data_IF_849809920876
#
_entry.id   IF_849809920876
#
_cell.length_a   1.000
_cell.length_b   1.000
_cell.length_c   1.000
_cell.angle_alpha   90.00
_cell.angle_beta   90.00
_cell.angle_gamma   90.00
#
_symmetry.space_group_name_H-M   'P 1'
#
loop_
_entity.id
_entity.type
_entity.pdbx_description
1 polymer ?
#
# COMPACT_ATOMS: atom_id res chain seq x y z
N UNK A 1 -4.30 -14.18 -14.05
CA UNK A 1 -2.65 -14.29 -14.77
C UNK A 1 -1.42 -13.45 -14.25
N UNK A 2 -0.80 -13.74 -13.90
CA UNK A 2 0.63 -12.91 -13.40
C UNK A 2 0.74 -12.22 -15.00
N UNK A 3 0.97 -10.91 -14.30
CA UNK A 3 1.67 -9.67 -15.54
C UNK A 3 3.12 -10.07 -15.26
N UNK A 4 3.43 -11.37 -16.20
CA UNK A 4 4.73 -11.46 -16.92
C UNK A 4 5.89 -10.31 -16.79
N UNK A 5 5.06 -9.20 -17.19
CA UNK A 5 6.49 -7.68 -17.22
C UNK A 5 5.50 -6.71 -16.94
N UNK A 6 6.12 -6.22 -15.77
CA UNK A 6 5.26 -4.93 -15.38
C UNK A 6 5.57 -3.89 -16.43
N UNK A 7 4.80 -2.93 -17.41
CA UNK A 7 4.84 -2.04 -18.37
C UNK A 7 5.14 -0.29 -17.86
N UNK A 8 5.31 -0.60 -16.25
CA UNK A 8 5.63 0.14 -15.38
C UNK A 8 7.27 0.93 -15.18
N UNK A 9 7.97 0.70 -16.26
CA UNK A 9 9.41 0.60 -16.65
C UNK A 9 10.17 2.20 -16.53
N UNK A 10 9.76 2.78 -15.81
CA UNK A 10 10.09 4.70 -16.16
C UNK A 10 10.38 5.47 -16.74
N UNK A 11 10.20 5.39 -18.13
CA UNK A 11 10.55 5.94 -19.31
C UNK A 11 10.21 7.03 -19.46
N UNK A 12 9.09 7.51 -18.98
CA UNK A 12 8.81 8.82 -18.74
C UNK A 12 9.40 9.75 -17.70
N UNK A 13 9.99 9.19 -17.17
CA UNK A 13 10.94 9.55 -16.16
C UNK A 13 12.64 9.99 -16.84
N UNK A 14 12.45 9.27 -17.33
CA UNK A 14 14.32 9.28 -18.27
C UNK A 14 14.06 10.09 -19.21
N UNK A 15 13.57 9.98 -20.19
CA UNK A 15 12.74 10.73 -21.28
C UNK A 15 13.07 12.42 -20.66
N UNK A 16 12.11 12.69 -19.70
CA UNK A 16 12.48 13.74 -18.67
C UNK A 16 13.64 14.29 -18.46
N UNK A 17 14.37 13.31 -17.78
CA UNK A 17 15.78 13.65 -17.26
C UNK A 17 16.65 13.85 -18.39
N UNK A 18 16.79 12.94 -19.75
CA UNK A 18 17.36 13.80 -20.47
C UNK A 18 17.61 15.04 -21.49
N UNK A 19 16.07 15.92 -21.07
CA UNK A 19 16.06 17.21 -21.51
C UNK A 19 16.40 17.75 -19.83
N UNK A 20 16.69 17.67 -19.32
CA UNK A 20 17.03 18.64 -18.10
C UNK A 20 15.97 18.51 -16.77
N UNK A 21 14.91 17.62 -16.78
CA UNK A 21 14.01 17.55 -15.85
C UNK A 21 14.41 17.50 -14.64
N UNK A 22 14.05 18.31 -13.43
CA UNK A 22 14.21 17.88 -12.23
C UNK A 22 13.48 16.86 -11.78
N UNK A 23 13.86 15.90 -10.95
CA UNK A 23 13.21 14.82 -10.08
C UNK A 23 12.91 15.33 -8.72
N UNK A 24 11.38 14.57 -8.00
CA UNK A 24 11.40 14.81 -6.32
C UNK A 24 11.02 13.76 -6.01
N UNK A 25 10.83 13.32 -4.59
CA UNK A 25 10.60 12.55 -3.67
C UNK A 25 11.12 10.76 -4.59
N UNK A 26 11.79 10.83 -5.45
CA UNK A 26 12.32 9.39 -5.87
C UNK A 26 12.36 7.99 -4.61
N UNK A 27 12.60 8.44 -3.81
CA UNK A 27 13.00 7.83 -2.32
C UNK A 27 11.10 7.12 -1.63
N UNK A 28 10.59 7.70 -2.90
CA UNK A 28 9.03 7.47 -1.47
C UNK A 28 8.44 6.52 -2.89
N UNK A 29 8.00 5.24 -1.95
CA UNK A 29 7.39 4.38 -2.97
C UNK A 29 6.63 3.78 -2.20
N UNK A 30 5.24 3.78 -2.43
CA UNK A 30 4.22 2.82 -1.87
C UNK A 30 3.70 1.81 -2.22
N UNK A 31 4.27 0.69 -1.08
CA UNK A 31 4.00 -0.38 -0.75
C UNK A 31 2.94 -1.09 0.16
N UNK A 32 1.46 -1.99 -0.49
CA UNK A 32 0.45 -1.93 0.41
C UNK A 32 -0.08 -3.31 -0.37
N UNK A 33 -0.74 -4.26 1.05
CA UNK A 33 -1.17 -5.45 0.60
C UNK A 33 -2.40 -5.40 -0.43
N UNK A 34 -2.32 -6.10 -1.56
CA UNK A 34 -3.07 -5.77 -2.23
C UNK A 34 -3.94 -6.92 -3.00
N UNK A 35 -3.36 -8.08 -3.36
CA UNK A 35 -3.99 -8.87 -4.05
C UNK A 35 -3.06 -10.54 -2.93
N UNK A 36 -3.81 -10.42 -1.69
CA UNK A 36 -2.79 -11.72 -0.92
C UNK A 36 -4.17 -12.17 0.07
N UNK A 37 -3.59 -12.68 1.34
CA UNK A 37 -4.85 -13.19 2.21
C UNK A 37 -5.52 -12.21 3.00
N UNK A 38 -5.55 -11.26 3.33
CA UNK A 38 -5.80 -9.90 3.51
C UNK A 38 -7.44 -9.79 3.17
N UNK A 39 -8.24 -10.26 4.39
CA UNK A 39 -10.15 -10.21 3.57
C UNK A 39 -10.36 -8.82 4.23
N UNK A 40 -9.93 -7.58 4.93
CA UNK A 40 -10.27 -6.59 5.24
C UNK A 40 -9.73 -5.36 4.55
N UNK A 41 -10.77 -4.68 4.18
CA UNK A 41 -10.19 -3.24 2.74
C UNK A 41 -9.77 -2.29 3.60
N UNK A 42 -9.96 -2.17 5.14
CA UNK A 42 -9.76 -1.18 6.00
C UNK A 42 -8.92 -1.96 7.34
N UNK A 43 -8.29 -0.87 8.44
CA UNK A 43 -7.90 -1.46 9.64
C UNK A 43 -9.11 -2.20 10.76
N UNK A 44 -8.67 -3.26 11.36
CA UNK A 44 -9.61 -3.55 11.79
C UNK A 44 -9.56 -4.74 12.41
N UNK A 45 -10.23 -5.90 13.30
CA UNK A 45 -9.82 -6.72 13.93
C UNK A 45 -9.21 -7.59 13.32
N UNK A 46 -7.75 -7.54 13.02
CA UNK A 46 -7.08 -8.67 12.43
C UNK A 46 -5.70 -8.56 13.19
N UNK A 47 -4.82 -10.14 12.83
CA UNK A 47 -3.53 -10.01 13.18
C UNK A 47 -2.54 -10.77 12.39
N UNK A 48 -1.46 -9.77 12.45
CA UNK A 48 -0.12 -9.85 11.33
C UNK A 48 0.37 -11.30 12.46
N UNK A 49 1.27 -12.23 11.50
CA UNK A 49 1.89 -12.92 12.07
C UNK A 49 3.27 -13.53 11.22
N UNK A 50 4.38 -13.12 11.45
CA UNK A 50 5.58 -14.30 10.94
C UNK A 50 4.96 -15.40 10.10
N UNK A 51 6.11 -16.20 9.34
CA UNK A 51 5.82 -17.50 9.24
C UNK A 51 6.17 -18.48 10.44
N UNK A 52 6.97 -17.51 11.57
CA UNK A 52 6.81 -18.34 13.21
C UNK A 52 5.75 -18.52 13.78
N UNK A 53 4.52 -17.55 13.50
CA UNK A 53 3.19 -17.37 13.93
C UNK A 53 3.79 -16.40 15.09
N UNK A 54 4.20 -15.67 15.22
CA UNK A 54 4.94 -14.58 16.00
C UNK A 54 4.13 -13.13 15.72
N UNK A 55 3.32 -12.41 16.22
CA UNK A 55 3.08 -10.79 15.74
C UNK A 55 4.00 -10.28 15.63
N UNK A 56 4.49 -9.46 15.26
CA UNK A 56 5.53 -8.13 14.75
C UNK A 56 5.15 -7.09 14.39
N UNK A 57 4.04 -6.29 14.48
CA UNK A 57 3.82 -4.60 13.97
C UNK A 57 2.60 -4.18 15.31
N UNK A 58 2.09 -3.13 15.04
CA UNK A 58 0.87 -2.60 15.41
C UNK A 58 0.54 -2.73 14.00
N UNK A 59 -0.72 -4.01 13.52
CA UNK A 59 -1.93 -3.92 12.34
C UNK A 59 -2.42 -2.55 12.12
N UNK A 60 -2.29 -1.70 12.59
CA UNK A 60 -2.89 -0.14 12.18
C UNK A 60 -2.28 0.63 11.93
N UNK A 61 -0.70 0.41 12.15
CA UNK A 61 0.73 1.21 11.88
C UNK A 61 0.08 1.49 10.25
N UNK A 62 1.05 2.71 9.72
CA UNK A 62 1.25 2.82 8.11
C UNK A 62 2.18 1.82 7.94
N UNK A 63 1.46 1.34 6.24
CA UNK A 63 2.01 0.28 5.11
C UNK A 63 3.41 0.64 5.34
N UNK A 64 4.62 1.52 5.57
CA UNK A 64 5.97 1.69 5.67
C UNK A 64 6.28 1.25 6.93
N UNK A 65 5.66 1.51 8.22
CA UNK A 65 5.88 0.77 9.36
C UNK A 65 6.39 -0.48 9.59
N UNK A 66 4.57 -0.79 8.96
CA UNK A 66 4.26 -2.33 8.99
C UNK A 66 5.85 -3.22 8.02
N UNK A 67 5.79 -2.95 6.86
CA UNK A 67 7.03 -3.21 6.08
C UNK A 67 8.76 -3.53 7.13
N UNK A 68 8.72 -2.17 7.40
CA UNK A 68 9.94 -1.97 8.08
C UNK A 68 9.99 -3.02 9.44
N UNK A 69 8.83 -3.07 9.86
CA UNK A 69 8.98 -4.52 11.50
C UNK A 69 8.73 -5.92 10.92
N UNK A 70 8.25 -5.92 9.71
CA UNK A 70 8.16 -7.52 8.86
C UNK A 70 9.61 -7.74 7.62
N UNK A 71 10.42 -6.71 7.54
CA UNK A 71 11.87 -6.40 6.91
C UNK A 71 12.56 -7.17 8.76
N UNK A 72 12.82 -6.36 9.47
CA UNK A 72 13.67 -6.57 10.90
C UNK A 72 12.79 -7.75 11.19
N UNK A 73 11.89 -8.51 11.56
CA UNK A 73 11.59 -9.92 11.54
C UNK A 73 12.06 -10.84 10.24
N UNK A 74 12.50 -10.63 9.49
CA UNK A 74 13.61 -11.61 8.64
C UNK A 74 12.46 -12.22 7.25
N UNK A 75 11.10 -11.17 7.07
CA UNK A 75 10.26 -12.19 6.66
C UNK A 75 9.61 -11.20 5.22
N UNK A 76 9.04 -11.36 3.94
CA UNK A 76 9.16 -11.02 3.18
C UNK A 76 7.17 -11.63 2.59
N UNK A 77 6.95 -11.98 3.57
CA UNK A 77 5.77 -12.36 3.81
C UNK A 77 5.52 -12.62 5.33
N UNK A 78 3.51 -12.40 4.85
CA UNK A 78 2.75 -12.83 6.63
C UNK A 78 1.89 -12.99 6.96
N UNK A 79 1.33 -13.61 7.70
CA UNK A 79 0.33 -14.45 7.72
C UNK A 79 -1.18 -13.23 8.06
N UNK A 80 -1.76 -12.95 7.35
CA UNK A 80 -3.27 -12.32 7.90
C UNK A 80 -4.37 -13.31 8.76
N UNK A 81 -5.21 -12.69 9.97
CA UNK A 81 -5.98 -13.73 10.56
C UNK A 81 -7.07 -12.67 10.75
N UNK A 82 -7.95 -13.21 10.55
CA UNK A 82 -9.44 -12.46 11.47
C UNK A 82 -10.48 -13.33 11.55
N UNK A 83 -11.54 -13.04 12.38
CA UNK A 83 -12.55 -13.88 12.34
C UNK A 83 -14.06 -13.93 11.95
N UNK A 84 -15.46 -14.65 11.97
CA UNK A 84 -16.51 -14.15 11.52
C UNK A 84 -16.92 -12.70 11.87
N UNK A 85 -16.75 -12.14 12.69
CA UNK A 85 -17.49 -10.94 13.14
C UNK A 85 -16.30 -9.69 12.05
N UNK A 86 -15.79 -9.74 11.89
CA UNK A 86 -14.68 -8.75 10.94
C UNK A 86 -15.90 -8.53 10.00
N UNK A 87 -15.77 -7.28 9.50
CA UNK A 87 -16.25 -6.91 8.61
C UNK A 87 -15.45 -7.14 7.06
N UNK A 88 -15.91 -8.52 5.96
CA UNK A 88 -14.98 -8.62 5.00
C UNK A 88 -15.17 -7.08 3.51
N UNK A 89 -14.19 -7.15 3.36
CA UNK A 89 -13.98 -6.10 2.24
C UNK A 89 -14.60 -6.89 0.82
N UNK A 90 -14.63 -6.00 -0.37
CA UNK A 90 -15.86 -6.22 -1.27
C UNK A 90 -15.08 -7.75 -1.96
N UNK A 91 -13.79 -7.82 -1.87
CA UNK A 91 -12.89 -8.70 -3.02
C UNK A 91 -13.01 -10.50 -2.26
N UNK A 92 -13.63 -10.40 -0.71
CA UNK A 92 -13.51 -11.37 0.21
C UNK A 92 -13.55 -12.73 -0.52
N UNK A 93 -14.98 -12.66 -1.34
CA UNK A 93 -15.52 -14.05 -1.61
C UNK A 93 -14.99 -14.46 -2.69
N UNK A 94 -13.95 -13.65 -3.41
CA UNK A 94 -12.99 -13.95 -5.09
C UNK A 94 -12.02 -14.24 -4.36
N UNK A 95 -11.06 -13.81 -3.39
CA UNK A 95 -10.16 -14.46 -2.92
C UNK A 95 -10.16 -15.78 -1.85
N UNK A 96 -11.27 -16.13 -1.69
CA UNK A 96 -11.32 -17.44 -1.27
C UNK A 96 -12.25 -18.48 -1.99
N UNK A 97 -12.41 -17.87 -2.72
CA UNK A 97 -12.87 -18.78 -4.64
C UNK A 97 -11.31 -19.13 -5.23
N UNK A 98 -10.51 -18.21 -5.09
CA UNK A 98 -9.31 -18.25 -5.50
C UNK A 98 -7.86 -19.38 -4.55
N UNK A 99 -8.35 -19.48 -3.44
CA UNK A 99 -7.54 -20.17 -2.59
C UNK A 99 -6.58 -19.47 -1.99
N UNK A 100 -6.60 -18.02 -2.20
CA UNK A 100 -6.11 -16.81 -1.45
C UNK A 100 -6.34 -16.51 -0.07
N UNK A 101 -7.35 -17.05 0.29
CA UNK A 101 -8.17 -17.02 2.10
C UNK A 101 -8.89 -18.28 2.11
N UNK A 102 -7.89 -19.14 2.86
CA UNK A 102 -9.05 -19.89 3.97
C UNK A 102 -9.68 -19.96 5.52
N UNK A 103 -10.29 -20.73 5.86
CA UNK A 103 -11.01 -20.69 6.95
C UNK A 103 -10.75 -22.29 7.76
N UNK A 104 -11.22 -21.68 9.17
CA UNK A 104 -10.52 -22.98 10.31
C UNK A 104 -11.45 -22.63 11.28
N UNK A 105 -12.53 -23.86 11.53
CA UNK A 105 -13.33 -23.55 12.45
C UNK A 105 -12.84 -24.17 14.05
N UNK A 106 -11.82 -23.94 14.32
CA UNK A 106 -10.61 -23.55 15.46
C UNK A 106 -9.81 -23.09 15.68
N UNK A 107 -9.13 -22.73 16.63
CA UNK A 107 -7.75 -22.31 16.45
C UNK A 107 -6.65 -23.54 16.38
N UNK A 108 -7.16 -24.84 16.94
CA UNK A 108 -5.82 -25.57 17.09
C UNK A 108 -5.89 -26.27 15.18
N UNK A 109 -7.25 -26.30 14.43
CA UNK A 109 -7.47 -26.29 12.52
C UNK A 109 -6.52 -25.14 12.41
N UNK A 110 -6.56 -23.83 13.00
CA UNK A 110 -5.65 -22.77 12.16
C UNK A 110 -4.14 -23.29 12.49
N UNK A 111 -3.61 -23.72 13.46
CA UNK A 111 -2.55 -23.72 13.66
C UNK A 111 -1.84 -24.75 12.57
N UNK A 112 -2.84 -25.89 12.76
CA UNK A 112 -2.73 -27.16 11.45
C UNK A 112 -1.87 -26.62 10.55
N UNK A 113 -3.24 -26.04 9.85
CA UNK A 113 -2.90 -25.03 8.38
C UNK A 113 -1.88 -24.39 7.93
N UNK A 114 -1.56 -23.42 8.70
CA UNK A 114 -0.55 -22.50 9.14
C UNK A 114 0.66 -23.01 9.37
N UNK A 115 0.48 -24.61 9.85
CA UNK A 115 2.36 -25.57 10.26
C UNK A 115 2.70 -24.53 11.43
N UNK A 116 2.04 -23.92 12.47
CA UNK A 116 2.22 -23.46 13.51
C UNK A 116 2.12 -24.16 14.52
N UNK A 117 2.75 -24.16 15.66
CA UNK A 117 2.12 -24.90 16.72
C UNK A 117 1.22 -23.95 17.44
N UNK A 118 0.22 -25.12 18.08
CA UNK A 118 -1.06 -24.59 18.32
C UNK A 118 -0.89 -23.90 19.87
N UNK A 119 0.22 -24.58 20.56
CA UNK A 119 0.51 -23.56 21.92
C UNK A 119 0.87 -22.16 21.68
N UNK A 120 1.65 -21.99 20.81
CA UNK A 120 1.85 -21.00 20.24
C UNK A 120 1.16 -19.57 19.73
N UNK A 121 0.20 -19.92 18.96
CA UNK A 121 -1.10 -19.67 18.65
C UNK A 121 -1.89 -19.50 19.30
N UNK A 122 -2.13 -19.79 20.46
CA UNK A 122 -3.29 -19.93 21.19
C UNK A 122 -2.56 -18.94 22.41
N UNK A 123 -1.11 -18.56 22.75
CA UNK A 123 -0.85 -17.49 23.80
C UNK A 123 -0.30 -16.20 22.62
N UNK A 124 -0.47 -16.50 21.39
CA UNK A 124 -0.76 -14.86 20.52
C UNK A 124 -2.01 -14.12 20.72
N UNK A 125 -3.19 -15.36 20.39
CA UNK A 125 -4.52 -15.22 21.17
C UNK A 125 -5.03 -14.73 22.15
N UNK A 126 -4.67 -15.61 22.87
CA UNK A 126 -4.05 -14.62 24.24
C UNK A 126 -3.95 -13.18 24.77
N UNK A 127 -2.53 -13.43 24.16
CA UNK A 127 -2.25 -11.78 24.52
C UNK A 127 -3.15 -10.70 23.86
N UNK A 128 -3.25 -10.99 22.32
CA UNK A 128 -4.21 -10.25 21.78
C UNK A 128 -5.40 -9.62 22.01
N UNK A 129 -5.95 -11.13 22.53
CA UNK A 129 -7.48 -10.70 23.38
C UNK A 129 -7.67 -10.02 24.83
N UNK A 130 -6.29 -10.09 25.14
CA UNK A 130 -6.23 -9.43 26.37
C UNK A 130 -5.87 -8.04 26.06
N UNK A 131 -5.03 -7.78 25.41
CA UNK A 131 -5.37 -6.43 24.70
C UNK A 131 -6.42 -5.27 24.27
N UNK A 132 -7.24 -6.25 23.69
CA UNK A 132 -8.48 -5.83 23.35
C UNK A 132 -9.64 -5.46 24.31
N UNK A 133 -9.34 -6.76 25.36
CA UNK A 133 -10.30 -6.52 26.63
C UNK A 133 -9.75 -5.11 27.30
N UNK A 134 -8.47 -5.04 27.70
CA UNK A 134 -7.68 -3.68 28.46
C UNK A 134 -7.58 -2.50 27.68
N UNK A 135 -8.03 -2.24 26.19
CA UNK A 135 -7.73 -1.25 25.78
C UNK A 135 -6.41 -0.76 25.34
N UNK A 136 -5.57 -1.65 25.66
CA UNK A 136 -3.68 -1.35 25.65
C UNK A 136 -2.86 -2.30 25.27
N UNK A 137 -2.37 -2.90 24.14
CA UNK A 137 -1.37 -3.44 23.20
C UNK A 137 -0.07 -3.43 24.19
N UNK A 138 0.55 -4.11 25.08
CA UNK A 138 1.97 -3.81 25.77
C UNK A 138 2.96 -4.85 24.94
N UNK A 139 2.80 -4.75 23.71
CA UNK A 139 3.69 -5.43 22.80
C UNK A 139 3.80 -4.61 21.56
N UNK A 140 3.16 -4.27 20.94
CA UNK A 140 3.11 -3.34 19.76
C UNK A 140 2.61 -1.76 20.02
N UNK A 141 1.91 -1.21 21.29
CA UNK A 141 1.09 -0.25 21.22
C UNK A 141 -0.20 0.13 20.90
N UNK A 142 -0.64 -0.86 20.06
CA UNK A 142 -2.01 -1.06 19.16
C UNK A 142 -2.92 -0.18 20.18
N UNK A 143 -3.70 0.69 19.74
CA UNK A 143 -4.92 0.72 20.56
C UNK A 143 -6.17 1.43 19.70
N UNK A 144 -6.15 1.02 18.50
CA UNK A 144 -7.04 1.21 17.40
C UNK A 144 -7.57 0.00 16.80
N UNK A 145 -8.94 -0.28 17.20
CA UNK A 145 -9.57 -1.66 16.43
C UNK A 145 -9.14 -2.68 16.83
N UNK A 146 -8.78 -2.67 18.39
CA UNK A 146 -8.89 -3.67 19.47
C UNK A 146 -10.44 -4.19 19.94
N UNK A 147 -10.79 -5.31 18.93
CA UNK A 147 -11.62 -6.55 19.26
C UNK A 147 -11.05 -7.82 18.94
N UNK A 148 -11.82 -8.79 20.70
CA UNK A 148 -11.14 -9.58 20.51
C UNK A 148 -11.38 -10.49 19.51
N UNK A 149 -10.76 -11.81 18.65
CA UNK A 149 -10.81 -12.66 17.85
C UNK A 149 -10.82 -13.96 18.38
N UNK A 150 -12.40 -14.28 18.44
CA UNK A 150 -12.75 -15.43 19.44
C UNK A 150 -14.10 -16.27 18.18
N UNK A 151 -14.57 -15.61 17.29
CA UNK A 151 -15.75 -16.53 16.96
C UNK A 151 -15.30 -17.17 15.45
N UNK A 152 -15.62 -18.36 15.53
CA UNK A 152 -14.78 -19.04 14.28
C UNK A 152 -16.50 -19.41 13.21
N UNK A 153 -15.81 -19.15 11.65
CA UNK A 153 -14.59 -19.63 11.64
C UNK A 153 -13.85 -17.95 11.49
N UNK A 154 -12.28 -18.57 11.65
CA UNK A 154 -11.54 -18.20 11.40
C UNK A 154 -11.12 -17.86 9.68
N UNK A 155 -10.45 -16.30 9.52
CA UNK A 155 -10.39 -16.30 7.80
C UNK A 155 -8.92 -16.41 8.39
N UNK A 156 -7.90 -16.95 7.26
CA UNK A 156 -6.61 -16.81 7.00
C UNK A 156 -5.90 -16.56 5.50
N UNK A 157 -4.64 -16.09 5.65
CA UNK A 157 -3.81 -16.10 4.66
C UNK A 157 -2.66 -15.56 4.38
N UNK A 158 -1.87 -15.66 3.42
CA UNK A 158 -0.63 -15.24 2.96
C UNK A 158 -0.98 -13.68 2.31
N UNK A 159 -0.08 -13.33 3.18
CA UNK A 159 -0.14 -11.69 2.41
C UNK A 159 1.21 -11.28 2.58
N UNK A 160 1.59 -10.32 1.02
CA UNK A 160 2.76 -9.32 1.18
C UNK A 160 2.65 -7.95 0.93
N UNK A 161 3.31 -7.35 0.86
CA UNK A 161 3.53 -5.72 0.31
C UNK A 161 4.24 -5.85 -0.99
N UNK A 162 3.29 -5.03 -1.81
CA UNK A 162 3.75 -5.26 -3.43
C UNK A 162 3.74 -3.61 -3.70
N UNK A 163 4.62 -3.22 -4.16
CA UNK A 163 4.71 -1.67 -4.83
C UNK A 163 3.17 -1.39 -5.71
N UNK A 164 2.65 -0.60 -5.61
CA UNK A 164 1.25 0.11 -5.41
C UNK A 164 1.31 1.26 -6.64
N UNK A 165 2.38 1.85 -6.10
CA UNK A 165 2.22 3.49 -6.44
C UNK A 165 3.67 3.94 -5.81
N UNK A 166 4.41 4.71 -7.28
CA UNK A 166 5.50 5.55 -7.03
C UNK A 166 5.06 6.97 -6.64
N UNK A 167 5.68 7.69 -5.17
CA UNK A 167 5.23 9.37 -5.03
C UNK A 167 6.22 10.01 -5.14
N UNK A 168 7.49 9.38 -5.89
CA UNK A 168 8.58 10.13 -6.49
C UNK A 168 8.16 10.36 -8.00
N UNK A 169 8.87 11.61 -8.50
CA UNK A 169 8.73 11.37 -10.46
C UNK A 169 9.36 12.64 -10.68
N UNK A 170 8.77 12.83 -11.97
CA UNK A 170 9.13 14.29 -12.55
C UNK A 170 8.44 15.97 -11.50
N UNK A 171 9.06 16.45 -10.97
CA UNK A 171 8.84 18.04 -10.70
C UNK A 171 8.28 18.71 -11.66
N UNK A 172 6.97 18.98 -11.13
CA UNK A 172 6.16 20.27 -11.67
C UNK A 172 5.61 21.08 -10.91
N UNK A 173 5.43 22.16 -11.57
CA UNK A 173 4.69 23.11 -11.15
C UNK A 173 3.12 22.95 -10.98
N UNK A 174 1.86 24.01 -10.39
CA UNK A 174 0.64 23.92 -10.52
C UNK A 174 0.27 24.43 -11.80
N UNK A 175 1.05 24.45 -13.17
CA UNK A 175 0.33 24.46 -14.12
C UNK A 175 0.67 23.20 -15.08
N UNK A 176 1.25 22.00 -14.06
CA UNK A 176 2.00 20.91 -14.49
C UNK A 176 2.96 20.92 -15.77
N UNK A 177 3.49 22.22 -16.02
CA UNK A 177 4.61 22.73 -16.28
C UNK A 177 5.86 21.79 -15.67
N UNK A 178 6.94 20.90 -16.66
CA UNK A 178 8.15 20.63 -16.12
C UNK A 178 9.18 21.25 -15.59
N UNK A 179 9.83 21.10 -14.44
CA UNK A 179 10.90 22.09 -13.85
C UNK A 179 12.38 21.31 -14.29
N UNK A 180 13.21 22.29 -14.24
CA UNK A 180 14.33 22.27 -14.71
C UNK A 180 15.15 21.88 -13.19
N UNK A 181 15.94 20.67 -13.41
CA UNK A 181 17.11 20.50 -12.15
C UNK A 181 17.53 21.17 -11.58
N UNK A 182 17.67 21.16 -10.08
CA UNK A 182 18.18 22.66 -9.67
C UNK A 182 17.29 23.72 -9.48
N UNK A 183 16.06 23.84 -10.37
CA UNK A 183 15.01 24.93 -9.97
C UNK A 183 13.78 24.79 -9.86
N UNK A 184 13.46 25.16 -8.93
CA UNK A 184 11.97 24.87 -8.64
C UNK A 184 10.68 25.96 -9.02
N UNK A 185 11.25 26.97 -10.09
CA UNK A 185 10.70 27.79 -10.46
C UNK A 185 10.92 28.31 -12.17
N UNK A 186 11.63 27.09 -12.80
CA UNK A 186 12.04 27.36 -13.68
C UNK A 186 11.50 26.21 -14.60
N UNK A 187 10.23 26.44 -15.58
CA UNK A 187 9.33 25.34 -16.76
C UNK A 187 10.95 24.93 -18.04
N UNK A 188 10.86 23.79 -17.93
CA UNK A 188 10.90 23.46 -19.56
C UNK A 188 10.36 23.65 -20.03
N UNK A 189 10.55 24.62 -21.57
CA UNK A 189 9.55 24.91 -22.33
C UNK A 189 8.71 23.93 -22.94
N UNK A 190 7.29 23.80 -23.11
CA UNK A 190 6.51 23.22 -23.67
C UNK A 190 6.05 21.83 -23.73
N UNK A 191 7.17 21.30 -21.99
CA UNK A 191 7.28 20.07 -21.26
C UNK A 191 6.06 19.86 -19.94
N UNK A 192 5.05 19.64 -20.42
CA UNK A 192 4.19 18.91 -19.37
C UNK A 192 4.03 17.58 -18.58
N UNK A 193 3.68 17.25 -17.50
CA UNK A 193 3.88 15.82 -16.73
C UNK A 193 2.57 15.74 -15.90
N UNK A 194 1.86 14.93 -15.93
CA UNK A 194 0.37 14.59 -15.17
C UNK A 194 0.63 13.34 -14.92
N UNK A 195 0.14 12.78 -13.49
CA UNK A 195 -0.40 11.28 -12.97
C UNK A 195 1.05 10.56 -12.50
N UNK A 196 0.96 9.31 -12.08
CA UNK A 196 2.37 9.00 -11.32
C UNK A 196 3.14 9.30 -11.73
N UNK A 197 3.40 9.44 -13.14
CA UNK A 197 5.36 10.11 -13.68
C UNK A 197 5.41 11.35 -13.32
N UNK A 198 4.74 11.95 -11.79
CA UNK A 198 4.93 12.87 -11.43
C UNK A 198 5.14 12.91 -10.08
N UNK A 199 6.13 13.94 -9.57
CA UNK A 199 6.47 13.29 -8.45
C UNK A 199 5.96 14.88 -7.31
N UNK A 200 6.32 14.04 -6.02
CA UNK A 200 5.87 15.22 -4.87
C UNK A 200 3.99 15.88 -4.79
N UNK A 201 3.22 15.58 -5.73
CA UNK A 201 1.77 15.75 -5.85
C UNK A 201 1.15 15.06 -4.13
N UNK A 202 1.69 13.80 -4.19
CA UNK A 202 1.56 13.44 -2.82
C UNK A 202 2.39 13.32 -1.73
N UNK A 203 3.26 13.51 -1.53
CA UNK A 203 4.13 13.56 -0.40
C UNK A 203 4.90 12.10 -0.43
N UNK A 204 4.90 12.09 0.91
CA UNK A 204 5.29 10.55 0.83
C UNK A 204 4.84 8.74 0.77
N UNK A 205 3.21 9.92 0.43
CA UNK A 205 2.26 8.57 0.68
C UNK A 205 0.84 8.86 -0.07
N UNK A 206 0.35 8.11 -0.97
CA UNK A 206 -0.64 8.23 -1.80
C UNK A 206 -1.75 8.12 -1.41
N UNK A 207 -3.01 8.59 -0.55
CA UNK A 207 -4.47 7.78 -0.02
C UNK A 207 -4.92 7.31 -1.26
N UNK A 208 -5.86 6.23 -1.07
CA UNK A 208 -6.46 5.25 -2.29
C UNK A 208 -7.61 6.19 -2.98
N UNK A 209 -7.63 5.90 -4.15
CA UNK A 209 -8.27 6.55 -5.33
C UNK A 209 -7.72 7.53 -5.86
N UNK A 210 -6.70 8.51 -4.66
CA UNK A 210 -6.01 9.97 -5.20
C UNK A 210 -5.19 9.58 -6.43
N UNK A 211 -4.80 8.58 -7.05
CA UNK A 211 -4.00 8.40 -8.26
C UNK A 211 -4.56 9.16 -9.16
N UNK A 212 -6.06 8.47 -9.33
CA UNK A 212 -6.88 8.65 -10.84
C UNK A 212 -7.23 9.89 -10.65
N UNK A 213 -7.57 10.74 -9.35
CA UNK A 213 -7.78 12.07 -8.90
C UNK A 213 -6.63 13.04 -9.70
N UNK A 214 -5.35 12.53 -9.07
CA UNK A 214 -4.18 13.41 -9.52
C UNK A 214 -4.23 13.12 -11.50
N UNK A 215 -4.09 12.29 -11.93
CA UNK A 215 -4.32 11.71 -13.43
C UNK A 215 -5.22 12.74 -14.45
N UNK A 216 -6.36 12.95 -13.70
CA UNK A 216 -7.21 13.70 -14.21
C UNK A 216 -7.46 15.08 -14.11
N UNK A 217 -7.31 15.76 -12.89
CA UNK A 217 -6.65 17.02 -12.45
C UNK A 217 -5.56 17.67 -13.20
N UNK A 218 -4.22 17.21 -13.19
CA UNK A 218 -3.31 17.79 -13.44
C UNK A 218 -2.99 17.41 -15.24
N UNK A 219 -4.10 16.41 -15.57
CA UNK A 219 -3.70 15.94 -17.78
C UNK A 219 -4.67 16.79 -17.92
N UNK A 220 -5.54 17.32 -17.46
CA UNK A 220 -6.83 18.47 -17.63
C UNK A 220 -5.96 19.64 -17.41
N UNK A 221 -5.02 20.06 -16.43
CA UNK A 221 -4.49 21.22 -16.60
C UNK A 221 -3.27 21.42 -17.20
N UNK A 222 -2.58 20.51 -17.99
CA UNK A 222 -1.49 19.97 -18.81
C UNK A 222 -1.70 20.53 -20.49
N UNK A 223 -2.90 19.36 -20.53
CA UNK A 223 -3.47 19.76 -22.01
C UNK A 223 -4.03 20.88 -22.09
N UNK A 224 -4.50 21.69 -21.28
CA UNK A 224 -5.06 22.87 -21.57
C UNK A 224 -3.83 24.16 -21.61
N UNK A 225 -2.83 24.03 -20.80
CA UNK A 225 -1.74 24.76 -21.04
C UNK A 225 -0.81 24.55 -22.39
N UNK A 226 -0.72 22.99 -21.91
CA UNK A 226 0.15 23.10 -23.82
C UNK A 226 -0.76 23.67 -25.17
N UNK A 227 -1.63 23.43 -24.99
CA UNK A 227 -2.64 24.14 -26.21
C UNK A 227 -2.71 25.14 -26.25
N UNK A 228 -2.42 26.01 -24.96
CA UNK A 228 -2.69 27.73 -24.75
C UNK A 228 -1.19 28.51 -25.60
N UNK A 229 -0.01 27.25 -24.88
CA UNK A 229 1.48 27.50 -25.29
C UNK A 229 2.00 27.22 -27.29
N UNK A 230 1.07 26.33 -27.71
CA UNK A 230 0.97 25.98 -29.11
C UNK A 230 0.59 27.45 -29.60
N UNK A 231 -0.72 28.04 -29.28
CA UNK A 231 -1.47 29.03 -30.06
C UNK A 231 -0.33 30.55 -29.96
N UNK A 232 0.25 30.77 -28.51
CA UNK A 232 1.34 31.95 -29.19
C UNK A 232 2.20 31.56 -29.78
N UNK A 233 3.13 30.09 -30.11
CA UNK A 233 3.90 30.11 -30.72
C UNK A 233 3.65 30.40 -32.32
N UNK A 234 2.04 29.70 -32.98
CA UNK A 234 1.55 29.73 -34.07
C UNK A 234 1.50 31.53 -34.45
N UNK A 235 1.20 32.44 -33.86
CA UNK A 235 1.24 33.92 -33.74
C UNK A 235 2.30 34.57 -33.79
N UNK A 236 3.16 34.12 -33.61
CA UNK A 236 4.83 35.20 -33.71
C UNK A 236 5.40 34.49 -34.80
#
# INVERSE_FOLDING_TARGET
GRIEEDPATGDGIRMAEAVGAGLVGMEYVLAIPFWGGRVLDYPGAEIFLTARGERFTDETASWDTVLADLTAAGGSEFWVITDSRSRKGATFATKVQQGLVESAASLKELAKKMNISSAQLSEVFARYNEAARTGADPDFGRTRFLQELKEPPFYFGRERLEVHYTCGGIAINPKAEVLYAGSQKRPVLGLYAAGEVTGGVHGKFRLGGSGLLDAFVFGRIAGRNAAQTCLIDTMR
#
